data_IF_605773783937
#
_entry.id   IF_605773783937
#
_cell.length_a   1.000
_cell.length_b   1.000
_cell.length_c   1.000
_cell.angle_alpha   90.00
_cell.angle_beta   90.00
_cell.angle_gamma   90.00
#
_symmetry.space_group_name_H-M   'P 1'
#
loop_
_entity.id
_entity.type
_entity.pdbx_description
1 polymer ?
#
# COMPACT_ATOMS: atom_id res chain seq x y z
N UNK A 1 27.62 -12.22 -12.75
CA UNK A 1 26.96 -11.05 -11.80
C UNK A 1 27.13 -10.26 -13.01
N UNK A 2 25.77 -9.65 -13.26
CA UNK A 2 24.93 -8.91 -12.54
C UNK A 2 23.42 -9.40 -13.22
N UNK A 3 22.27 -10.31 -12.55
CA UNK A 3 20.58 -10.39 -13.48
C UNK A 3 19.57 -9.21 -12.37
N UNK A 4 19.73 -8.49 -13.33
CA UNK A 4 18.31 -7.38 -13.14
C UNK A 4 17.24 -7.51 -13.67
N UNK A 5 16.54 -8.14 -13.03
CA UNK A 5 14.99 -9.13 -13.24
C UNK A 5 14.23 -8.55 -14.33
N UNK A 6 13.51 -8.75 -14.96
CA UNK A 6 12.44 -8.18 -15.66
C UNK A 6 11.24 -7.66 -14.92
N UNK A 7 11.27 -6.62 -14.73
CA UNK A 7 9.60 -5.44 -14.68
C UNK A 7 9.08 -6.70 -14.86
N UNK A 8 7.89 -7.53 -14.45
CA UNK A 8 6.48 -7.77 -14.92
C UNK A 8 5.62 -6.59 -14.78
N UNK A 9 5.29 -5.89 -15.91
CA UNK A 9 4.34 -4.87 -15.69
C UNK A 9 3.11 -5.59 -15.71
N UNK A 10 2.10 -6.06 -14.36
CA UNK A 10 1.26 -6.67 -14.94
C UNK A 10 0.21 -5.70 -15.71
N UNK A 11 -0.57 -6.21 -16.81
CA UNK A 11 -1.31 -5.78 -17.02
C UNK A 11 -2.60 -5.00 -16.72
N UNK A 12 -2.27 -3.09 -16.59
CA UNK A 12 -2.67 -2.26 -16.36
C UNK A 12 -4.55 -2.50 -16.17
N UNK A 13 -5.13 -2.64 -15.36
CA UNK A 13 -7.03 -3.15 -14.93
C UNK A 13 -6.52 -1.79 -15.16
N UNK A 14 -7.24 -1.32 -16.37
CA UNK A 14 -8.11 0.12 -16.48
C UNK A 14 -8.75 0.01 -15.69
N UNK A 15 -9.41 0.85 -13.93
CA UNK A 15 -10.35 1.07 -13.64
C UNK A 15 -11.66 1.16 -14.33
N UNK A 16 -12.81 0.80 -14.14
CA UNK A 16 -14.12 1.38 -14.75
C UNK A 16 -14.21 2.53 -13.75
N UNK A 17 -14.64 3.29 -15.00
CA UNK A 17 -14.90 4.94 -14.16
C UNK A 17 -15.94 4.98 -13.37
N UNK A 18 -17.08 4.29 -13.53
CA UNK A 18 -17.71 3.88 -12.80
C UNK A 18 -17.85 3.09 -11.15
N UNK A 19 -16.88 2.72 -11.08
CA UNK A 19 -16.21 1.99 -10.12
C UNK A 19 -16.03 3.01 -8.51
N UNK A 20 -17.20 3.22 -7.86
CA UNK A 20 -16.69 3.98 -6.63
C UNK A 20 -14.78 3.92 -6.30
N UNK A 21 -14.64 5.19 -5.49
CA UNK A 21 -13.30 4.88 -5.08
C UNK A 21 -13.48 3.76 -3.81
N UNK A 22 -12.62 3.14 -4.25
CA UNK A 22 -12.86 1.77 -2.75
C UNK A 22 -11.38 2.37 -1.81
N UNK A 23 -10.77 3.85 -1.68
CA UNK A 23 -9.68 4.17 -1.02
C UNK A 23 -9.75 5.27 -1.28
N UNK A 24 -10.13 6.05 0.07
CA UNK A 24 -10.17 7.89 0.50
C UNK A 24 -8.93 8.12 0.31
N UNK A 25 -8.72 9.06 -0.40
CA UNK A 25 -7.11 9.97 -0.21
C UNK A 25 -7.07 11.14 0.55
N UNK A 26 -6.48 10.65 2.21
CA UNK A 26 -6.81 11.70 2.70
C UNK A 26 -5.10 11.85 3.08
N UNK A 27 -4.67 13.24 3.81
CA UNK A 27 -3.35 13.53 4.46
C UNK A 27 -3.28 13.69 5.56
N UNK A 28 -2.28 12.28 5.87
CA UNK A 28 -2.11 11.78 6.79
C UNK A 28 -0.67 11.69 7.15
N UNK A 29 -0.32 12.29 8.34
CA UNK A 29 1.06 12.02 8.92
C UNK A 29 1.60 11.18 9.84
N UNK A 30 2.34 9.98 9.53
CA UNK A 30 3.56 9.11 10.03
C UNK A 30 4.71 9.15 10.81
N UNK A 31 4.57 8.46 12.06
CA UNK A 31 6.22 8.73 12.15
C UNK A 31 7.17 8.10 11.17
N UNK A 32 8.73 8.91 11.10
CA UNK A 32 9.47 8.79 9.76
C UNK A 32 10.26 7.44 9.78
N UNK A 33 9.71 6.81 11.03
CA UNK A 33 10.68 5.07 11.12
C UNK A 33 9.89 4.47 10.17
N UNK A 34 8.61 4.31 11.06
CA UNK A 34 7.38 3.94 10.21
C UNK A 34 7.53 3.72 8.91
N UNK A 35 7.27 5.03 8.07
CA UNK A 35 7.67 5.36 6.57
C UNK A 35 8.37 4.94 6.33
N UNK A 36 9.75 4.67 6.69
CA UNK A 36 10.76 4.16 6.17
C UNK A 36 10.71 3.06 5.98
N UNK A 37 10.34 2.00 7.46
CA UNK A 37 10.26 0.55 7.27
C UNK A 37 9.37 -0.05 6.28
N UNK A 38 8.15 0.10 6.06
CA UNK A 38 6.97 0.13 4.62
C UNK A 38 7.73 0.28 3.34
N UNK A 39 8.56 1.85 3.10
CA UNK A 39 8.91 1.99 2.09
C UNK A 39 10.04 0.84 1.49
N UNK A 40 10.99 0.41 2.58
CA UNK A 40 11.71 -0.58 2.35
C UNK A 40 11.12 -1.57 1.88
N UNK A 41 9.90 -2.21 1.64
CA UNK A 41 9.63 -3.63 1.58
C UNK A 41 9.61 -3.32 -0.16
N UNK A 42 9.64 -1.56 -0.72
CA UNK A 42 9.64 -1.53 -2.34
C UNK A 42 8.20 -1.43 -2.57
N UNK A 43 7.80 -1.71 -4.14
CA UNK A 43 6.41 -1.83 -4.93
C UNK A 43 5.38 -1.86 -3.80
N UNK A 44 4.50 -1.26 -3.69
CA UNK A 44 3.27 -2.09 -3.12
C UNK A 44 3.22 -1.61 -1.67
N UNK A 45 4.46 -0.74 -0.77
CA UNK A 45 4.15 -0.63 0.32
C UNK A 45 3.10 0.17 0.76
N UNK A 46 2.60 1.12 0.31
CA UNK A 46 1.43 1.64 0.57
C UNK A 46 0.17 0.56 1.07
N UNK A 47 0.40 -0.17 0.23
CA UNK A 47 -1.05 -1.50 -0.04
C UNK A 47 -0.77 -2.46 1.47
N UNK A 48 0.68 -2.74 1.36
CA UNK A 48 1.45 -3.60 2.63
C UNK A 48 1.18 -2.43 4.10
N UNK A 49 0.66 -1.45 3.88
CA UNK A 49 0.80 -0.70 5.48
C UNK A 49 -0.90 -0.72 5.65
N UNK A 50 -1.75 -0.38 4.19
CA UNK A 50 -3.05 -0.71 4.51
C UNK A 50 -3.78 -1.84 5.34
N UNK A 51 -3.09 -2.57 4.22
CA UNK A 51 -3.17 -4.22 5.45
C UNK A 51 -3.07 -4.77 6.39
N UNK A 52 -1.64 -3.90 7.16
CA UNK A 52 -1.39 -4.14 8.54
C UNK A 52 -2.65 -3.11 9.44
N UNK A 53 -3.13 -1.85 9.28
CA UNK A 53 -4.06 -1.44 9.59
C UNK A 53 -5.01 -1.93 9.20
N UNK A 54 -5.96 -2.81 8.07
CA UNK A 54 -7.26 -3.60 8.10
C UNK A 54 -6.66 -4.63 9.52
N UNK A 55 -5.55 -5.26 9.35
CA UNK A 55 -5.54 -6.18 10.30
C UNK A 55 -5.16 -5.81 11.74
N UNK A 56 -4.46 -4.82 11.92
CA UNK A 56 -4.77 -4.71 13.71
C UNK A 56 -6.42 -4.08 13.83
N UNK A 57 -7.00 -3.09 12.96
CA UNK A 57 -8.85 -2.94 13.29
C UNK A 57 -9.64 -4.73 13.63
N UNK A 58 -9.25 -5.30 13.61
CA UNK A 58 -9.54 -7.15 13.66
C UNK A 58 -9.15 -7.10 15.11
N UNK A 59 -8.59 -6.83 15.48
CA UNK A 59 -8.50 -7.30 17.31
C UNK A 59 -7.98 -5.93 18.07
N UNK A 60 -8.10 -4.53 17.75
CA UNK A 60 -8.42 -3.30 18.01
C UNK A 60 -9.84 -2.13 17.88
N UNK A 61 -10.57 -1.66 18.54
CA UNK A 61 -10.84 -0.67 18.37
C UNK A 61 -10.40 0.39 18.92
N UNK A 62 -10.44 1.65 17.20
CA UNK A 62 -9.54 3.07 17.51
C UNK A 62 -10.76 3.29 18.31
N UNK A 63 -9.68 4.18 19.40
CA UNK A 63 -11.07 5.06 20.54
C UNK A 63 -11.34 6.52 20.48
#
# INVERSE_FOLDING_TARGET
>A
MLKQGGVVIGKARTRDPNTKPTKEQVAVRYSPDVLAAFRATGTGWQTRMNDALRDWLRTHSPV
#
